data_IF_002086718367
#
_entry.id   IF_002086718367
#
_cell.length_a   1.000
_cell.length_b   1.000
_cell.length_c   1.000
_cell.angle_alpha   90.00
_cell.angle_beta   90.00
_cell.angle_gamma   90.00
#
_symmetry.space_group_name_H-M   'P 1'
#
loop_
_entity.id
_entity.type
_entity.pdbx_description
1 polymer ?
#
# COMPACT_ATOMS: atom_id res chain seq x y z
N UNK A 1 18.96 50.84 -29.37
CA UNK A 1 19.13 51.82 -29.02
C UNK A 1 19.84 51.78 -27.73
N UNK A 2 21.72 52.16 -27.46
CA UNK A 2 22.34 53.07 -26.90
C UNK A 2 22.20 54.22 -26.90
N UNK A 3 23.48 54.86 -25.80
CA UNK A 3 23.93 54.76 -24.33
C UNK A 3 23.72 55.57 -23.89
N UNK A 4 24.00 56.40 -22.81
CA UNK A 4 25.52 56.37 -22.41
C UNK A 4 26.21 56.64 -21.15
N UNK A 5 27.51 55.93 -20.55
CA UNK A 5 28.88 56.33 -20.08
C UNK A 5 28.75 57.83 -19.66
N UNK A 6 29.32 58.16 -18.40
CA UNK A 6 30.03 58.91 -18.00
C UNK A 6 30.42 59.09 -16.48
N UNK A 7 31.92 58.50 -16.05
CA UNK A 7 32.69 59.19 -16.02
C UNK A 7 32.96 59.79 -14.81
N UNK A 8 34.07 59.57 -14.19
CA UNK A 8 34.80 60.71 -13.36
C UNK A 8 34.80 60.52 -12.11
N UNK A 9 36.25 59.86 -11.77
CA UNK A 9 37.75 60.39 -11.15
C UNK A 9 37.53 61.03 -9.92
N UNK A 10 38.29 60.54 -9.02
CA UNK A 10 38.96 61.64 -7.94
C UNK A 10 39.39 60.92 -7.00
N UNK A 11 40.43 60.53 -7.00
CA UNK A 11 41.53 61.24 -5.89
C UNK A 11 41.13 61.96 -4.49
N UNK A 12 41.63 61.32 -3.58
CA UNK A 12 42.58 61.80 -2.76
C UNK A 12 43.12 60.48 -1.37
N UNK A 13 43.80 60.45 -1.20
CA UNK A 13 45.39 61.03 -0.57
C UNK A 13 44.87 60.64 1.08
N UNK A 14 45.70 59.72 1.70
CA UNK A 14 46.45 59.98 2.49
C UNK A 14 46.12 59.55 4.28
N UNK A 15 46.82 58.64 4.20
CA UNK A 15 47.32 58.39 5.60
C UNK A 15 46.83 58.71 6.94
N UNK A 16 46.50 57.73 7.59
CA UNK A 16 46.81 57.36 9.31
C UNK A 16 47.93 55.96 9.38
N UNK A 17 48.94 55.77 9.39
CA UNK A 17 49.57 54.30 9.59
C UNK A 17 49.12 54.20 11.11
N UNK A 18 47.71 53.36 11.06
CA UNK A 18 48.01 52.46 12.48
C UNK A 18 48.24 51.03 12.88
N UNK A 19 48.95 50.68 14.20
CA UNK A 19 49.91 49.48 14.13
C UNK A 19 49.01 48.58 14.02
N UNK A 20 49.23 47.56 13.31
CA UNK A 20 49.33 46.26 12.93
C UNK A 20 48.64 45.43 14.16
N UNK A 21 47.78 45.41 14.44
CA UNK A 21 47.22 44.73 15.84
C UNK A 21 46.93 43.35 15.10
N UNK A 22 47.97 42.78 15.81
CA UNK A 22 47.62 41.13 15.26
C UNK A 22 47.07 40.43 15.96
N UNK A 23 45.83 40.32 14.93
CA UNK A 23 44.21 39.41 15.56
C UNK A 23 45.10 38.10 15.26
N UNK A 24 45.35 37.50 16.79
CA UNK A 24 45.37 36.05 16.80
C UNK A 24 43.87 35.49 16.70
N UNK A 25 43.81 34.74 15.44
CA UNK A 25 43.07 34.46 14.98
C UNK A 25 43.24 32.58 16.00
N UNK A 26 42.39 32.58 17.44
CA UNK A 26 42.30 31.39 17.65
C UNK A 26 41.54 30.18 16.81
N UNK A 27 42.55 29.99 15.90
CA UNK A 27 42.01 29.05 15.38
C UNK A 27 41.48 27.54 16.39
N UNK A 28 40.20 28.05 17.05
CA UNK A 28 39.56 26.81 17.79
C UNK A 28 39.68 25.72 16.67
N UNK A 29 40.25 24.23 17.35
CA UNK A 29 40.25 23.33 16.58
C UNK A 29 39.16 23.00 17.00
N UNK A 30 38.13 22.09 16.01
CA UNK A 30 36.70 21.07 15.82
C UNK A 30 37.00 20.60 17.35
N UNK A 31 36.59 20.67 18.08
CA UNK A 31 36.57 19.45 19.08
C UNK A 31 35.80 18.52 18.27
N UNK A 32 36.65 17.27 18.37
CA UNK A 32 36.08 16.65 18.09
C UNK A 32 35.03 15.75 18.59
N UNK A 33 34.09 15.44 18.71
CA UNK A 33 32.80 15.28 19.94
C UNK A 33 32.98 13.58 20.04
N UNK A 34 33.30 13.04 21.13
CA UNK A 34 33.58 12.18 21.32
C UNK A 34 32.08 11.08 21.02
N UNK A 35 32.38 10.64 19.79
CA UNK A 35 31.40 9.63 19.82
C UNK A 35 31.86 8.05 20.17
N UNK A 36 31.39 8.48 21.47
CA UNK A 36 31.61 7.14 22.20
C UNK A 36 30.37 6.29 21.84
N UNK A 37 30.69 4.82 21.22
CA UNK A 37 29.51 4.36 20.57
C UNK A 37 29.06 3.73 22.23
N UNK A 38 27.53 4.06 22.24
CA UNK A 38 27.02 3.35 23.24
C UNK A 38 26.54 2.09 23.17
N UNK A 39 27.62 1.62 23.21
CA UNK A 39 26.85 -0.05 23.32
C UNK A 39 26.34 -0.16 24.66
N UNK A 40 25.13 -0.16 24.66
CA UNK A 40 23.63 -0.45 25.39
C UNK A 40 24.21 -2.03 25.68
N UNK A 41 25.04 -2.38 26.50
CA UNK A 41 25.03 -3.92 26.87
C UNK A 41 23.39 -3.80 27.36
N UNK A 42 22.90 -4.20 27.04
CA UNK A 42 21.15 -5.27 26.96
C UNK A 42 21.72 -6.36 27.97
N UNK A 43 21.03 -6.49 29.35
CA UNK A 43 21.18 -7.34 30.01
C UNK A 43 20.63 -8.33 29.61
N UNK A 44 21.22 -9.80 29.86
CA UNK A 44 21.20 -11.40 28.97
C UNK A 44 19.68 -11.84 29.66
N UNK A 45 18.92 -11.54 30.34
CA UNK A 45 17.74 -11.50 30.58
C UNK A 45 16.65 -10.63 29.75
N UNK A 46 17.06 -9.26 29.19
CA UNK A 46 16.39 -8.61 28.43
C UNK A 46 16.56 -9.24 27.07
N UNK A 47 17.52 -9.63 26.60
CA UNK A 47 17.66 -10.53 24.96
C UNK A 47 16.88 -11.43 25.00
N UNK A 48 17.26 -12.29 26.10
CA UNK A 48 16.03 -13.50 26.08
C UNK A 48 14.50 -13.49 26.62
N UNK A 49 13.96 -11.86 26.93
CA UNK A 49 12.81 -11.58 27.28
C UNK A 49 11.89 -11.31 25.62
N UNK A 50 12.73 -10.32 24.51
CA UNK A 50 13.20 -9.96 23.71
C UNK A 50 12.83 -11.60 22.37
N UNK A 51 14.08 -12.36 22.59
CA UNK A 51 13.88 -13.25 21.62
C UNK A 51 12.49 -14.06 21.75
N UNK A 52 11.90 -14.26 23.00
CA UNK A 52 10.53 -15.33 23.21
C UNK A 52 9.38 -14.14 22.69
N UNK A 53 9.76 -13.40 23.17
CA UNK A 53 8.30 -12.21 22.58
C UNK A 53 8.12 -12.04 20.84
N UNK A 54 9.47 -11.76 20.10
CA UNK A 54 9.64 -11.82 18.83
C UNK A 54 9.24 -13.34 18.53
N UNK A 55 9.74 -14.42 18.72
CA UNK A 55 9.93 -15.60 18.26
C UNK A 55 8.40 -16.62 18.72
N UNK A 56 7.49 -16.11 19.91
CA UNK A 56 6.07 -16.19 20.40
C UNK A 56 5.30 -15.00 19.19
N UNK A 57 5.49 -14.36 18.56
CA UNK A 57 5.04 -13.27 17.72
C UNK A 57 4.88 -13.56 17.11
N UNK A 58 6.23 -14.39 15.79
CA UNK A 58 5.77 -15.11 14.66
C UNK A 58 5.68 -16.43 14.71
N UNK A 59 5.44 -17.24 15.51
CA UNK A 59 4.61 -18.60 15.96
C UNK A 59 3.12 -18.20 15.52
N UNK A 60 2.83 -16.99 16.45
CA UNK A 60 1.06 -16.81 15.90
C UNK A 60 1.20 -16.54 15.26
N UNK A 61 1.84 -15.35 14.21
CA UNK A 61 1.88 -14.87 12.88
C UNK A 61 1.24 -16.52 11.77
N UNK A 62 2.13 -17.03 12.14
CA UNK A 62 2.05 -18.19 11.33
C UNK A 62 1.28 -19.30 11.28
N UNK A 63 0.74 -19.53 12.45
CA UNK A 63 -0.55 -20.49 13.14
C UNK A 63 -1.58 -19.84 12.29
N UNK A 64 -1.89 -18.26 12.45
CA UNK A 64 -3.19 -17.60 12.07
C UNK A 64 -3.09 -17.19 11.33
N UNK A 65 -2.02 -17.65 10.18
CA UNK A 65 -1.77 -17.08 8.16
C UNK A 65 -3.34 -17.74 7.82
N UNK A 66 -3.91 -16.96 7.23
CA UNK A 66 -5.54 -17.72 6.68
C UNK A 66 -4.58 -18.17 5.57
N UNK A 67 -6.00 -19.58 5.34
CA UNK A 67 -6.10 -20.44 4.43
C UNK A 67 -6.41 -20.15 2.94
N UNK A 68 -6.37 -21.23 2.29
CA UNK A 68 -7.07 -20.43 0.71
C UNK A 68 -8.51 -20.17 1.00
N UNK A 69 -8.95 -21.52 1.82
CA UNK A 69 -10.48 -21.72 2.31
C UNK A 69 -11.14 -20.38 3.18
N UNK A 70 -10.47 -19.64 4.25
CA UNK A 70 -10.91 -18.85 4.70
C UNK A 70 -11.18 -17.52 3.69
N UNK A 71 -9.98 -17.34 2.74
CA UNK A 71 -9.70 -16.23 1.67
C UNK A 71 -11.47 -16.88 0.64
N UNK A 72 -11.86 -18.20 0.33
CA UNK A 72 -13.02 -18.40 -0.27
C UNK A 72 -14.31 -17.75 0.42
N UNK A 73 -14.27 -17.74 1.41
CA UNK A 73 -15.56 -17.50 2.41
C UNK A 73 -15.90 -16.06 2.40
N UNK A 74 -14.61 -15.24 2.89
CA UNK A 74 -14.32 -13.69 2.66
C UNK A 74 -14.61 -13.49 1.52
N UNK A 75 -14.20 -13.88 0.16
CA UNK A 75 -14.48 -13.52 -0.49
C UNK A 75 -16.29 -13.68 -1.55
N UNK A 76 -16.82 -14.95 -1.10
CA UNK A 76 -17.57 -15.13 -1.45
C UNK A 76 -18.83 -14.17 -0.48
N UNK A 77 -18.70 -14.05 0.51
CA UNK A 77 -19.83 -13.10 1.48
C UNK A 77 -19.33 -11.90 0.81
N UNK A 78 -18.08 -10.94 0.39
CA UNK A 78 -18.25 -9.69 -0.52
C UNK A 78 -18.83 -9.93 -1.97
N UNK A 79 -18.89 -10.61 -2.59
CA UNK A 79 -19.52 -10.64 -3.76
C UNK A 79 -20.62 -11.49 -3.71
N UNK A 80 -22.13 -11.82 -3.00
CA UNK A 80 -23.05 -11.38 -2.57
C UNK A 80 -23.43 -10.43 -1.81
N UNK A 81 -22.29 -8.96 -1.07
CA UNK A 81 -22.69 -7.87 -0.75
C UNK A 81 -22.96 -7.30 -2.08
N UNK A 82 -22.12 -7.33 -2.45
CA UNK A 82 -21.99 -6.42 -4.43
C UNK A 82 -22.71 -6.89 -4.95
N UNK A 83 -22.97 -8.43 -5.26
CA UNK A 83 -24.16 -8.26 -5.89
C UNK A 83 -25.67 -8.26 -5.46
N UNK A 84 -25.85 -8.20 -4.16
CA UNK A 84 -26.90 -7.47 -3.43
C UNK A 84 -27.22 -5.87 -4.37
N UNK A 85 -26.02 -5.72 -3.92
CA UNK A 85 -26.25 -3.86 -3.98
C UNK A 85 -26.40 -3.59 -5.41
N UNK A 86 -26.09 -4.05 -6.33
CA UNK A 86 -26.11 -3.85 -8.08
C UNK A 86 -27.65 -4.68 -8.37
N UNK A 87 -27.63 -6.14 -8.03
CA UNK A 87 -28.82 -6.48 -8.93
C UNK A 87 -29.93 -6.50 -8.06
N UNK A 88 -30.21 -6.43 -6.70
CA UNK A 88 -31.26 -5.83 -6.06
C UNK A 88 -31.83 -4.19 -6.17
N UNK A 89 -30.88 -3.25 -6.24
CA UNK A 89 -31.41 -2.06 -6.22
C UNK A 89 -32.37 -1.85 -6.79
N UNK A 90 -33.16 -1.10 -6.35
CA UNK A 90 -34.74 -1.03 -7.49
C UNK A 90 -34.50 -0.59 -8.93
N UNK A 91 -32.91 0.09 -8.70
CA UNK A 91 -32.88 1.14 -10.48
C UNK A 91 -32.54 0.13 -11.56
N UNK A 92 -32.16 -1.15 -10.88
CA UNK A 92 -31.42 -1.83 -12.27
C UNK A 92 -32.39 -2.88 -12.79
N UNK A 93 -33.60 -3.42 -11.96
CA UNK A 93 -33.91 -4.45 -12.57
C UNK A 93 -35.91 -4.11 -12.88
N UNK A 94 -35.81 -4.37 -14.08
CA UNK A 94 -36.88 -4.14 -15.06
C UNK A 94 -38.27 -4.00 -13.79
N UNK A 95 -39.20 -3.66 -13.74
CA UNK A 95 -40.38 -3.69 -13.12
C UNK A 95 -40.84 -4.87 -13.05
N UNK A 96 -41.18 -5.39 -14.35
CA UNK A 96 -41.79 -7.50 -14.28
C UNK A 96 -40.92 -7.93 -13.11
N UNK A 97 -39.39 -8.01 -13.09
CA UNK A 97 -38.40 -8.75 -12.44
C UNK A 97 -38.55 -8.30 -10.73
N UNK A 98 -39.33 -6.71 -10.91
CA UNK A 98 -39.41 -6.76 -9.47
C UNK A 98 -40.66 -7.30 -8.70
N UNK A 99 -41.73 -7.68 -9.78
CA UNK A 99 -42.61 -7.90 -8.94
C UNK A 99 -42.93 -9.60 -8.59
N UNK A 100 -41.92 -10.58 -9.49
CA UNK A 100 -41.71 -12.02 -9.17
C UNK A 100 -40.41 -12.29 -8.25
N UNK A 101 -39.52 -11.17 -8.27
CA UNK A 101 -38.27 -11.67 -7.19
C UNK A 101 -38.59 -10.66 -5.75
N UNK A 102 -39.37 -11.55 -4.95
CA UNK A 102 -39.82 -11.22 -3.53
C UNK A 102 -38.60 -10.50 -2.53
N UNK A 103 -37.72 -12.05 -2.95
CA UNK A 103 -36.60 -12.04 -1.92
C UNK A 103 -35.08 -11.87 -1.94
N UNK A 104 -34.99 -11.11 -3.33
CA UNK A 104 -33.29 -10.82 -4.28
C UNK A 104 -32.46 -11.15 -3.19
N UNK A 105 -32.23 -10.87 -2.49
CA UNK A 105 -30.32 -10.95 -1.44
C UNK A 105 -30.68 -12.06 -1.16
N UNK A 106 -31.65 -12.86 -0.48
CA UNK A 106 -31.98 -14.37 -0.26
C UNK A 106 -30.85 -15.15 -1.51
N UNK A 107 -31.63 -15.39 -2.58
CA UNK A 107 -31.51 -15.78 -3.53
C UNK A 107 -29.71 -15.78 -4.11
N UNK A 108 -29.34 -14.33 -3.77
CA UNK A 108 -27.97 -13.83 -3.98
C UNK A 108 -27.12 -14.76 -2.66
N UNK A 109 -27.82 -14.78 -1.42
CA UNK A 109 -27.23 -15.59 -0.37
C UNK A 109 -27.02 -17.07 -0.59
N UNK A 110 -28.04 -17.45 -1.09
CA UNK A 110 -28.11 -18.84 -1.08
C UNK A 110 -26.86 -19.20 -2.32
N UNK A 111 -26.28 -18.26 -3.04
CA UNK A 111 -25.10 -18.64 -4.25
C UNK A 111 -23.96 -18.60 -3.45
N UNK A 112 -23.64 -18.08 -2.35
CA UNK A 112 -22.72 -17.47 -1.77
C UNK A 112 -21.38 -18.70 -1.82
N UNK A 113 -21.85 -20.11 -1.58
CA UNK A 113 -20.66 -21.45 -1.91
C UNK A 113 -20.80 -21.23 -3.42
N UNK A 114 -21.16 -21.02 -4.21
CA UNK A 114 -21.00 -20.81 -5.42
C UNK A 114 -20.11 -19.68 -6.25
N UNK A 115 -20.44 -18.78 -5.48
CA UNK A 115 -19.27 -17.25 -5.93
C UNK A 115 -18.18 -17.18 -4.86
N UNK A 116 -17.92 -18.27 -4.09
CA UNK A 116 -16.49 -18.58 -2.91
C UNK A 116 -15.80 -19.53 -4.29
N UNK A 117 -16.85 -19.97 -4.68
CA UNK A 117 -15.92 -21.50 -5.72
C UNK A 117 -15.31 -20.91 -6.99
N UNK A 118 -16.17 -19.71 -7.18
CA UNK A 118 -15.58 -19.03 -8.96
C UNK A 118 -14.29 -18.14 -8.46
N UNK A 119 -14.90 -17.65 -7.20
CA UNK A 119 -13.75 -16.67 -6.74
C UNK A 119 -12.39 -17.30 -6.52
N UNK A 120 -11.94 -18.47 -5.98
CA UNK A 120 -11.02 -19.19 -5.94
C UNK A 120 -10.63 -19.83 -6.90
N UNK A 121 -11.59 -20.35 -7.66
CA UNK A 121 -10.66 -20.22 -9.40
C UNK A 121 -9.83 -19.54 -9.67
N UNK A 122 -10.46 -18.47 -9.84
CA UNK A 122 -9.36 -17.05 -10.19
C UNK A 122 -8.62 -16.27 -9.75
N UNK A 123 -7.88 -17.14 -8.54
CA UNK A 123 -7.32 -16.36 -7.52
C UNK A 123 -5.91 -17.27 -7.34
N UNK A 124 -5.18 -16.79 -7.28
CA UNK A 124 -3.71 -17.15 -6.63
C UNK A 124 -3.55 -16.61 -5.39
N UNK A 125 -2.67 -17.61 -4.89
CA UNK A 125 -2.06 -17.32 -3.11
C UNK A 125 -0.95 -17.68 -3.05
N UNK A 126 0.16 -16.54 -2.58
CA UNK A 126 1.04 -16.57 -2.43
C UNK A 126 1.75 -16.60 -0.77
N UNK A 127 1.94 -17.68 -0.40
CA UNK A 127 2.03 -17.76 1.13
C UNK A 127 3.43 -17.56 1.48
N UNK A 128 3.43 -16.53 2.31
CA UNK A 128 4.66 -15.83 3.25
C UNK A 128 5.16 -16.59 4.06
N UNK A 129 4.39 -17.51 4.70
CA UNK A 129 4.67 -18.09 5.84
C UNK A 129 4.01 -17.21 6.84
N UNK A 130 4.01 -16.37 7.35
CA UNK A 130 3.02 -15.23 8.22
C UNK A 130 2.24 -14.42 8.07
N UNK A 131 2.14 -14.29 6.30
CA UNK A 131 1.22 -13.61 5.79
C UNK A 131 1.10 -14.42 4.57
N UNK A 132 -0.19 -14.13 4.13
CA UNK A 132 -0.56 -14.58 2.65
C UNK A 132 -1.21 -13.59 1.65
N UNK A 133 -0.75 -13.54 0.51
CA UNK A 133 -1.18 -12.94 -0.59
C UNK A 133 -2.04 -13.80 -1.47
N UNK A 134 -3.06 -12.65 -1.45
CA UNK A 134 -4.27 -13.28 -2.95
C UNK A 134 -4.24 -12.29 -3.76
N UNK A 135 -4.13 -12.81 -4.93
CA UNK A 135 -4.58 -12.10 -6.61
C UNK A 135 -5.81 -12.59 -7.49
N UNK A 136 -6.78 -12.29 -7.28
CA UNK A 136 -7.73 -12.63 -7.83
C UNK A 136 -7.75 -12.13 -9.66
N UNK A 137 -8.11 -12.39 -10.20
CA UNK A 137 -8.13 -11.92 -12.04
C UNK A 137 -9.49 -12.29 -12.66
N UNK A 138 -9.93 -11.26 -12.79
CA UNK A 138 -10.92 -11.75 -13.75
C UNK A 138 -11.06 -11.10 -15.12
N UNK A 139 -11.68 -11.98 -16.02
CA UNK A 139 -11.94 -11.33 -17.80
C UNK A 139 -10.55 -11.09 -18.01
N UNK A 140 -10.13 -10.13 -19.58
CA UNK A 140 -8.89 -10.09 -19.64
C UNK A 140 -8.63 -11.13 -20.80
N UNK A 141 -10.14 -11.99 -20.74
CA UNK A 141 -10.25 -13.10 -22.67
C UNK A 141 -10.40 -12.32 -23.39
N UNK A 142 -10.16 -12.18 -24.54
CA UNK A 142 -10.31 -12.36 -26.00
C UNK A 142 -11.61 -13.18 -26.43
N UNK A 143 -12.97 -12.77 -26.36
CA UNK A 143 -13.98 -13.58 -27.06
C UNK A 143 -14.13 -13.22 -28.20
N UNK A 144 -13.84 -12.26 -29.02
CA UNK A 144 -14.07 -12.23 -30.06
C UNK A 144 -12.66 -10.93 -30.56
N UNK A 145 -12.05 -10.91 -32.06
CA UNK A 145 -11.24 -10.39 -32.63
C UNK A 145 -11.39 -8.95 -32.29
N UNK A 146 -12.74 -8.63 -31.44
CA UNK A 146 -13.07 -7.10 -31.39
C UNK A 146 -13.95 -6.98 -30.09
N UNK A 147 -13.48 -7.72 -29.13
CA UNK A 147 -14.90 -7.62 -28.34
C UNK A 147 -13.86 -8.15 -27.18
N UNK A 148 -12.87 -7.68 -26.53
CA UNK A 148 -12.17 -7.43 -25.34
C UNK A 148 -13.01 -7.23 -23.90
N UNK A 149 -13.00 -8.14 -22.70
CA UNK A 149 -13.36 -7.86 -22.13
C UNK A 149 -12.26 -7.11 -21.05
N UNK A 150 -13.23 -6.32 -19.84
CA UNK A 150 -12.17 -5.52 -19.09
C UNK A 150 -11.94 -6.52 -18.47
N UNK A 151 -10.40 -6.15 -17.76
CA UNK A 151 -9.48 -7.46 -17.05
C UNK A 151 -9.56 -6.31 -15.29
N UNK A 152 -10.27 -7.18 -14.55
CA UNK A 152 -10.27 -6.95 -13.15
C UNK A 152 -9.17 -7.49 -12.14
N UNK A 153 -8.60 -6.99 -11.89
CA UNK A 153 -7.09 -7.25 -10.39
C UNK A 153 -7.44 -6.74 -8.98
N UNK A 154 -7.76 -7.77 -8.34
CA UNK A 154 -7.63 -7.21 -6.65
C UNK A 154 -6.83 -8.16 -6.27
N UNK A 155 -5.82 -7.33 -5.56
CA UNK A 155 -4.57 -7.99 -4.32
C UNK A 155 -5.20 -7.52 -3.06
N UNK A 156 -5.19 -8.54 -2.55
CA UNK A 156 -6.03 -8.89 -1.06
C UNK A 156 -4.41 -9.59 0.01
N UNK A 157 -4.22 -8.52 1.30
CA UNK A 157 -2.98 -9.43 2.01
C UNK A 157 -4.10 -9.64 3.26
N UNK A 158 -3.23 -11.02 3.56
CA UNK A 158 -4.25 -12.11 4.45
C UNK A 158 -2.94 -12.33 5.61
N UNK A 159 -3.55 -11.66 6.53
CA UNK A 159 -2.23 -11.68 8.06
C UNK A 159 -3.32 -11.79 9.09
N UNK A 160 -2.75 -12.58 10.07
CA UNK A 160 -3.63 -12.50 11.98
C UNK A 160 -4.83 -13.07 11.23
N UNK A 161 -5.59 -13.21 10.54
CA UNK A 161 -6.78 -13.94 10.37
C UNK A 161 -7.66 -12.92 9.96
N UNK A 162 -7.30 -11.75 8.87
CA UNK A 162 -8.16 -10.93 8.44
C UNK A 162 -7.58 -10.72 7.33
N UNK A 163 -8.37 -9.88 5.97
CA UNK A 163 -7.96 -9.62 4.97
C UNK A 163 -8.41 -8.20 4.71
N UNK A 164 -7.14 -7.59 4.33
CA UNK A 164 -6.79 -6.51 3.52
C UNK A 164 -6.61 -5.90 1.81
N UNK A 165 -7.73 -5.69 1.52
CA UNK A 165 -7.48 -4.58 -0.12
C UNK A 165 -6.45 -4.11 -0.27
N UNK A 166 -5.02 -4.91 -0.82
CA UNK A 166 -4.27 -4.12 -0.68
C UNK A 166 -4.14 -2.61 -1.97
N UNK A 167 -4.44 -3.29 -3.15
CA UNK A 167 -4.78 -2.90 -4.63
C UNK A 167 -6.43 -3.33 -5.73
N UNK A 168 -6.88 -3.03 -6.30
CA UNK A 168 -7.75 -2.74 -7.18
C UNK A 168 -7.36 -2.32 -8.26
N UNK A 169 -7.31 -3.01 -9.38
CA UNK A 169 -7.29 -2.63 -10.95
C UNK A 169 -8.15 -3.01 -11.72
N UNK A 170 -8.57 -2.14 -12.37
CA UNK A 170 -9.64 -2.47 -13.78
C UNK A 170 -9.06 -1.62 -15.03
N UNK A 171 -8.46 -2.46 -15.76
CA UNK A 171 -8.08 -2.40 -16.99
C UNK A 171 -9.27 -2.40 -18.20
N UNK A 172 -10.33 -0.95 -17.83
CA UNK A 172 -11.02 -0.67 -18.86
C UNK A 172 -10.07 -0.86 -20.30
N UNK A 173 -10.26 -1.34 -21.24
CA UNK A 173 -9.70 -1.81 -22.27
C UNK A 173 -9.81 -0.41 -23.13
N UNK A 174 -9.48 0.60 -23.29
CA UNK A 174 -8.95 1.92 -24.05
C UNK A 174 -9.73 1.38 -25.95
N UNK A 175 -10.93 1.74 -26.18
CA UNK A 175 -11.63 1.30 -27.34
C UNK A 175 -10.37 2.09 -28.23
N UNK A 176 -9.28 1.93 -28.89
CA UNK A 176 -9.20 2.92 -30.01
C UNK A 176 -10.31 2.17 -31.49
#
# INVERSE_FOLDING_TARGET
>A
FEPPNSGATSRCLNHLATPAASVRIYQSAPQALPTSPVHRRWSPATAIAMALLLGGSVTALAVTNPTKEDYSDHAGSQLVGLATDELCSQRTLPLVLQLWIKDCPRLIADQEATLASLATQFTRRWNLGVASVYVTTVGGQDLLPTLRLPRYSVTTLGVAGRFLVLKTQSDAGELE
#
